data_IF_560648498866
#
_entry.id   IF_560648498866
#
_cell.length_a   1.000
_cell.length_b   1.000
_cell.length_c   1.000
_cell.angle_alpha   90.00
_cell.angle_beta   90.00
_cell.angle_gamma   90.00
#
_symmetry.space_group_name_H-M   'P 1'
#
loop_
_entity.id
_entity.type
_entity.pdbx_description
1 polymer ?
#
# COMPACT_ATOMS: atom_id res chain seq x y z
N UNK A 1 -18.33 -25.89 4.55
CA UNK A 1 -18.60 -25.73 3.08
C UNK A 1 -17.05 -26.15 2.45
N UNK A 2 -17.38 -27.02 1.59
CA UNK A 2 -16.40 -26.84 0.37
C UNK A 2 -16.80 -26.18 -1.21
N UNK A 3 -15.62 -25.78 -1.74
CA UNK A 3 -16.00 -25.44 -3.54
C UNK A 3 -17.18 -26.32 -3.91
N UNK A 4 -16.35 -27.47 -4.18
CA UNK A 4 -17.73 -28.22 -4.81
C UNK A 4 -19.33 -28.06 -4.64
N UNK A 5 -19.63 -28.43 -2.59
CA UNK A 5 -20.65 -27.88 -2.95
C UNK A 5 -20.87 -26.42 -2.79
N UNK A 6 -20.06 -25.65 -2.81
CA UNK A 6 -20.63 -23.98 -3.15
C UNK A 6 -20.91 -24.09 -4.59
N UNK A 7 -20.26 -24.56 -5.59
CA UNK A 7 -20.08 -24.88 -6.77
C UNK A 7 -21.65 -25.63 -7.56
N UNK A 8 -22.15 -26.25 -6.47
CA UNK A 8 -23.64 -27.10 -6.78
C UNK A 8 -24.25 -26.33 -6.41
N UNK A 9 -24.57 -25.63 -5.51
CA UNK A 9 -25.28 -24.61 -4.72
C UNK A 9 -25.60 -23.47 -5.43
N UNK A 10 -24.46 -22.61 -6.13
CA UNK A 10 -24.99 -21.26 -6.83
C UNK A 10 -25.35 -21.07 -7.57
N UNK A 11 -26.07 -20.49 -8.44
CA UNK A 11 -26.11 -19.95 -9.91
C UNK A 11 -24.88 -19.29 -10.55
N UNK A 12 -25.11 -20.11 -11.68
CA UNK A 12 -24.02 -20.14 -12.88
C UNK A 12 -22.52 -20.29 -11.94
N UNK A 13 -22.29 -21.06 -11.42
CA UNK A 13 -20.76 -21.85 -10.94
C UNK A 13 -19.51 -21.24 -11.94
N UNK A 14 -18.27 -21.24 -11.65
CA UNK A 14 -17.36 -21.27 -12.95
C UNK A 14 -16.07 -21.44 -11.82
N UNK A 15 -15.28 -22.83 -12.34
CA UNK A 15 -14.53 -23.15 -11.99
C UNK A 15 -13.07 -21.78 -11.93
N UNK A 16 -13.27 -20.76 -12.13
CA UNK A 16 -12.22 -20.05 -12.58
C UNK A 16 -12.18 -19.38 -11.03
N UNK A 17 -13.14 -19.43 -9.92
CA UNK A 17 -12.86 -19.03 -9.18
C UNK A 17 -12.03 -19.88 -7.93
N UNK A 18 -11.64 -21.05 -8.04
CA UNK A 18 -11.14 -22.12 -7.67
C UNK A 18 -9.05 -21.72 -7.87
N UNK A 19 -9.19 -20.98 -9.10
CA UNK A 19 -7.56 -20.84 -9.38
C UNK A 19 -6.80 -19.85 -8.61
N UNK A 20 -5.63 -20.22 -8.03
CA UNK A 20 -5.06 -19.68 -7.38
C UNK A 20 -4.61 -17.87 -7.48
N UNK A 21 -5.09 -17.63 -8.83
CA UNK A 21 -4.55 -16.60 -9.73
C UNK A 21 -6.03 -15.79 -9.07
N UNK A 22 -7.21 -16.44 -9.25
CA UNK A 22 -8.94 -15.81 -9.52
C UNK A 22 -8.76 -14.79 -8.20
N UNK A 23 -9.94 -14.17 -8.08
CA UNK A 23 -9.62 -12.44 -6.67
C UNK A 23 -9.54 -13.56 -5.26
N UNK A 24 -10.75 -14.53 -5.18
CA UNK A 24 -10.77 -15.27 -4.00
C UNK A 24 -9.42 -15.77 -3.49
N UNK A 25 -8.70 -16.14 -4.10
CA UNK A 25 -7.73 -16.69 -3.76
C UNK A 25 -6.24 -15.81 -3.85
N UNK A 26 -6.18 -15.03 -4.36
CA UNK A 26 -5.61 -13.97 -5.25
C UNK A 26 -5.47 -12.88 -3.75
N UNK A 27 -6.19 -12.47 -3.54
CA UNK A 27 -6.66 -11.37 -2.55
C UNK A 27 -6.85 -12.05 -0.95
N UNK A 28 -6.82 -13.07 -0.54
CA UNK A 28 -6.76 -14.14 0.59
C UNK A 28 -8.43 -13.90 0.93
N UNK A 29 -9.11 -13.72 -0.02
CA UNK A 29 -10.59 -13.77 0.66
C UNK A 29 -11.06 -15.06 1.10
N UNK A 30 -10.68 -15.78 0.82
CA UNK A 30 -10.69 -17.54 1.64
C UNK A 30 -9.84 -17.96 1.20
N UNK A 31 -9.54 -18.73 2.17
CA UNK A 31 -8.43 -19.97 2.84
C UNK A 31 -8.91 -20.96 2.46
N UNK A 32 -8.25 -22.15 2.26
CA UNK A 32 -8.15 -23.55 1.93
C UNK A 32 -7.74 -24.37 2.66
N UNK A 33 -8.32 -25.27 3.34
CA UNK A 33 -7.67 -26.26 4.19
C UNK A 33 -6.63 -27.33 3.37
N UNK A 34 -5.58 -27.58 3.61
CA UNK A 34 -5.03 -28.97 3.34
C UNK A 34 -6.20 -30.27 3.33
N UNK A 35 -6.58 -30.41 2.18
CA UNK A 35 -7.17 -31.80 1.44
C UNK A 35 -6.58 -32.03 0.07
N UNK A 36 -6.67 -32.97 0.18
CA UNK A 36 -6.60 -34.05 -1.15
C UNK A 36 -7.50 -33.42 -2.53
N UNK A 37 -7.27 -31.95 -3.08
CA UNK A 37 -8.15 -31.64 -4.15
C UNK A 37 -8.79 -30.74 -3.70
N UNK A 38 -8.94 -29.32 -4.81
CA UNK A 38 -9.09 -28.22 -4.39
C UNK A 38 -10.85 -28.22 -4.32
N UNK A 39 -11.17 -29.33 -4.61
CA UNK A 39 -12.62 -29.43 -4.69
C UNK A 39 -13.26 -29.61 -3.48
N UNK A 40 -12.55 -30.66 -3.04
CA UNK A 40 -12.98 -30.99 -1.27
C UNK A 40 -12.56 -30.36 -0.55
N UNK A 41 -11.13 -29.24 -0.54
CA UNK A 41 -10.93 -28.72 0.54
C UNK A 41 -11.99 -27.42 1.03
N UNK A 42 -12.22 -27.40 2.19
CA UNK A 42 -13.15 -26.65 3.21
C UNK A 42 -12.54 -24.91 2.67
N UNK A 43 -13.68 -24.28 2.68
CA UNK A 43 -13.42 -22.92 2.34
C UNK A 43 -13.89 -22.08 3.78
N UNK A 44 -12.66 -21.43 4.12
CA UNK A 44 -12.55 -20.17 5.45
C UNK A 44 -12.52 -19.10 4.70
N UNK A 45 -13.37 -18.51 5.20
CA UNK A 45 -13.39 -16.44 5.25
C UNK A 45 -12.38 -16.31 5.94
N UNK A 46 -11.20 -15.68 5.46
CA UNK A 46 -10.27 -15.01 6.30
C UNK A 46 -10.77 -13.69 6.80
N UNK A 47 -10.38 -13.83 8.32
CA UNK A 47 -11.44 -13.49 9.80
C UNK A 47 -11.35 -11.90 9.55
N UNK A 48 -10.28 -11.43 8.81
CA UNK A 48 -10.31 -9.57 8.66
C UNK A 48 -11.44 -9.62 7.63
N UNK A 49 -11.57 -10.36 6.69
CA UNK A 49 -12.37 -10.16 5.57
C UNK A 49 -14.32 -10.03 6.38
N UNK A 50 -14.30 -11.40 7.25
CA UNK A 50 -15.43 -11.71 8.10
C UNK A 50 -15.81 -10.12 9.00
N UNK A 51 -14.77 -9.73 9.35
CA UNK A 51 -15.17 -8.75 10.50
C UNK A 51 -15.50 -7.36 9.65
N UNK A 52 -14.82 -7.29 8.16
CA UNK A 52 -15.10 -6.00 7.42
C UNK A 52 -16.54 -5.99 6.85
N UNK A 53 -17.24 -7.63 6.40
CA UNK A 53 -18.06 -7.62 6.15
C UNK A 53 -19.56 -7.46 7.20
N UNK A 54 -19.09 -7.47 8.52
CA UNK A 54 -19.70 -7.32 10.09
C UNK A 54 -19.89 -5.95 10.52
N UNK A 55 -19.03 -4.90 9.38
CA UNK A 55 -19.14 -3.62 9.77
C UNK A 55 -18.11 -3.20 10.60
N UNK A 56 -16.95 -4.22 11.13
CA UNK A 56 -15.90 -3.90 11.89
C UNK A 56 -14.91 -4.01 10.77
N UNK A 57 -13.91 -2.80 10.71
CA UNK A 57 -12.85 -2.25 10.17
C UNK A 57 -11.48 -1.78 11.03
N UNK A 58 -10.66 -2.18 10.64
CA UNK A 58 -9.19 -2.44 11.24
C UNK A 58 -7.96 -2.93 10.19
N UNK A 59 -6.68 -1.90 11.09
CA UNK A 59 -6.10 -2.65 9.88
C UNK A 59 -5.29 -4.49 10.42
N UNK A 60 -5.30 -5.21 9.42
CA UNK A 60 -5.06 -6.51 9.31
C UNK A 60 -3.42 -6.35 10.70
N UNK A 61 -3.90 -7.54 11.76
CA UNK A 61 -2.96 -7.89 12.49
C UNK A 61 -1.85 -8.03 11.87
N UNK A 62 -1.78 -8.77 10.53
CA UNK A 62 -0.34 -9.14 10.45
C UNK A 62 0.44 -8.11 9.65
N UNK A 63 -0.29 -6.76 9.45
CA UNK A 63 0.33 -6.21 9.25
C UNK A 63 0.61 -4.94 10.25
N UNK A 64 0.07 -4.73 11.47
CA UNK A 64 0.34 -3.98 12.53
C UNK A 64 2.17 -4.04 13.22
N UNK A 65 2.69 -5.11 12.94
CA UNK A 65 4.23 -4.61 13.20
C UNK A 65 4.69 -3.67 12.64
N UNK A 66 4.36 -3.72 11.28
CA UNK A 66 5.18 -3.18 9.87
C UNK A 66 4.75 -1.54 9.77
N UNK A 67 3.90 -1.67 9.83
CA UNK A 67 3.33 -0.37 9.56
C UNK A 67 2.81 0.92 10.96
N UNK A 68 3.17 2.05 10.56
CA UNK A 68 2.30 3.03 11.55
C UNK A 68 1.41 4.15 10.63
N UNK A 69 0.66 4.75 11.80
CA UNK A 69 -0.09 5.56 10.97
C UNK A 69 0.82 6.76 11.14
N UNK A 70 0.64 7.86 9.82
CA UNK A 70 1.18 9.16 9.73
C UNK A 70 -0.31 10.06 9.63
N UNK A 71 -0.11 11.36 10.55
CA UNK A 71 -1.24 11.97 10.21
C UNK A 71 -0.36 13.36 9.64
N UNK A 72 -0.76 14.14 9.19
CA UNK A 72 -0.72 15.68 8.39
C UNK A 72 -0.15 16.37 9.85
N UNK A 73 1.01 16.89 9.71
CA UNK A 73 1.49 17.74 10.38
C UNK A 73 0.53 19.25 10.85
N UNK A 74 -0.11 19.61 11.89
CA UNK A 74 -0.36 21.41 12.00
C UNK A 74 0.04 22.38 10.68
N UNK A 75 1.36 22.31 10.25
CA UNK A 75 1.78 23.86 10.03
C UNK A 75 2.80 22.77 8.43
N UNK A 76 2.12 23.01 7.55
CA UNK A 76 3.37 23.16 6.27
C UNK A 76 4.00 24.44 6.15
N UNK A 77 5.09 24.44 5.68
CA UNK A 77 5.85 25.56 5.04
C UNK A 77 4.81 25.87 3.52
N UNK A 78 5.38 27.20 3.31
CA UNK A 78 4.64 26.97 1.81
C UNK A 78 5.33 26.65 0.85
N UNK A 79 6.80 26.29 0.93
CA UNK A 79 7.15 25.43 -0.40
C UNK A 79 6.41 24.13 -0.30
N UNK A 80 6.50 23.49 0.90
CA UNK A 80 5.99 22.51 1.08
C UNK A 80 4.51 21.75 0.41
N UNK A 81 3.77 23.31 0.89
CA UNK A 81 2.14 23.48 0.30
C UNK A 81 1.59 23.42 -1.04
N UNK A 82 3.50 23.89 -2.03
CA UNK A 82 2.72 23.92 -3.13
C UNK A 82 3.63 22.74 -4.13
N UNK A 83 4.54 21.92 -3.16
CA UNK A 83 4.56 20.72 -3.85
C UNK A 83 3.59 19.85 -3.68
N UNK A 84 2.87 19.80 -2.37
CA UNK A 84 1.72 19.03 -2.13
C UNK A 84 0.53 19.39 -3.53
N UNK A 85 0.42 20.51 -3.73
CA UNK A 85 -0.36 20.75 -4.90
C UNK A 85 -0.35 20.21 -5.99
N UNK A 86 0.88 20.46 -6.28
CA UNK A 86 1.36 20.08 -7.54
C UNK A 86 1.62 18.14 -7.72
N UNK A 87 1.54 17.76 -6.53
CA UNK A 87 1.22 16.12 -6.65
C UNK A 87 -0.04 15.98 -6.46
N UNK A 88 -0.72 16.82 -6.01
CA UNK A 88 -2.17 16.47 -6.68
C UNK A 88 -2.83 17.10 -7.95
N UNK A 89 -2.33 18.09 -8.67
CA UNK A 89 -2.53 18.43 -9.80
C UNK A 89 -2.21 17.28 -10.86
N UNK A 90 -1.07 16.71 -10.40
CA UNK A 90 -0.48 15.19 -11.34
C UNK A 90 -1.26 14.09 -10.99
N UNK A 91 -1.89 13.86 -9.95
CA UNK A 91 -2.67 13.04 -9.93
C UNK A 91 -4.14 13.08 -10.43
N UNK A 92 -4.93 13.83 -10.62
CA UNK A 92 -5.84 14.64 -10.51
C UNK A 92 -6.25 14.52 -12.51
N UNK A 93 -4.69 15.25 -13.21
CA UNK A 93 -4.57 14.97 -14.36
C UNK A 93 -4.27 13.19 -15.11
N UNK A 94 -4.44 12.42 -14.46
CA UNK A 94 -3.87 11.07 -14.40
C UNK A 94 -2.24 11.35 -14.68
N UNK A 95 -1.36 11.95 -14.86
CA UNK A 95 -0.23 11.72 -15.15
C UNK A 95 0.75 11.09 -14.14
N UNK A 96 -0.08 10.50 -13.31
CA UNK A 96 0.30 9.51 -12.62
C UNK A 96 -0.52 7.94 -12.32
N UNK A 97 -0.20 7.55 -13.75
CA UNK A 97 -0.95 6.63 -14.01
C UNK A 97 -0.60 5.37 -12.84
N UNK A 98 0.55 5.27 -13.04
CA UNK A 98 1.25 4.28 -11.72
C UNK A 98 0.36 4.46 -9.69
N UNK A 99 0.33 5.52 -10.13
CA UNK A 99 0.01 6.04 -8.00
C UNK A 99 0.85 6.41 -7.56
N UNK A 100 2.30 6.72 -8.10
CA UNK A 100 4.07 6.29 -7.56
C UNK A 100 4.02 7.44 -7.84
N UNK A 101 4.56 8.25 -6.66
CA UNK A 101 5.09 9.59 -6.14
C UNK A 101 6.59 9.05 -5.09
N UNK A 102 7.45 9.71 -5.98
CA UNK A 102 8.96 9.81 -5.19
C UNK A 102 9.66 11.14 -4.59
N UNK A 103 9.90 11.28 -3.17
CA UNK A 103 9.93 12.49 -3.02
C UNK A 103 11.29 12.40 -2.30
N UNK A 104 11.93 12.88 -2.62
CA UNK A 104 13.57 12.88 -2.45
C UNK A 104 13.85 14.75 -1.89
N UNK A 105 15.12 14.92 -1.07
CA UNK A 105 16.22 16.19 -0.45
C UNK A 105 15.99 15.75 0.68
N UNK A 106 16.78 16.94 1.31
CA UNK A 106 17.28 16.96 2.39
C UNK A 106 16.28 17.10 4.09
N UNK A 107 14.80 17.36 3.40
CA UNK A 107 13.83 17.58 4.57
C UNK A 107 13.20 16.32 4.32
N UNK A 108 13.47 15.05 5.08
CA UNK A 108 12.92 14.10 5.22
C UNK A 108 11.35 13.64 6.13
N UNK A 109 11.51 14.84 7.11
CA UNK A 109 10.19 14.99 7.84
C UNK A 109 9.21 15.48 7.15
N UNK A 110 9.74 16.93 6.48
CA UNK A 110 9.15 17.59 5.24
C UNK A 110 8.58 16.69 4.49
N UNK A 111 9.31 15.99 3.21
CA UNK A 111 8.45 14.82 3.08
C UNK A 111 7.47 13.95 3.36
N UNK A 112 7.63 13.16 4.34
CA UNK A 112 6.46 13.12 5.23
C UNK A 112 5.17 13.77 5.26
N UNK A 113 5.38 15.33 6.01
CA UNK A 113 4.29 15.52 5.81
C UNK A 113 3.54 16.34 4.99
N UNK A 114 4.43 16.50 3.64
CA UNK A 114 3.76 16.49 2.19
C UNK A 114 2.92 15.47 1.45
N UNK A 115 3.12 14.22 1.85
CA UNK A 115 2.73 13.02 1.57
C UNK A 115 1.34 12.55 2.85
N UNK A 116 1.54 12.79 3.94
CA UNK A 116 0.46 13.17 4.84
C UNK A 116 -0.81 13.81 4.25
N UNK A 117 -0.03 15.22 3.62
CA UNK A 117 -1.16 16.24 3.71
C UNK A 117 -1.66 16.18 1.85
N UNK A 118 -1.15 15.41 1.32
CA UNK A 118 -1.51 14.75 -0.16
C UNK A 118 -2.61 13.89 -0.03
N UNK A 119 -2.79 12.46 0.94
CA UNK A 119 -3.09 11.47 1.24
C UNK A 119 -4.15 12.32 1.84
N UNK A 120 -4.54 13.29 3.00
CA UNK A 120 -5.54 13.48 4.00
C UNK A 120 -6.02 14.54 2.47
N UNK A 121 -6.11 15.47 1.78
CA UNK A 121 -6.89 16.14 0.61
C UNK A 121 -7.68 14.93 0.13
N UNK A 122 -6.81 13.47 -0.31
CA UNK A 122 -7.51 12.42 -1.01
C UNK A 122 -8.82 11.77 -0.65
N UNK A 123 -8.80 11.87 1.15
CA UNK A 123 -9.62 11.10 1.98
C UNK A 123 -8.95 9.88 2.11
N UNK A 124 -7.92 10.22 2.24
CA UNK A 124 -6.97 8.90 2.39
C UNK A 124 -6.39 8.44 3.62
N UNK A 125 -6.22 7.04 4.69
CA UNK A 125 -5.50 7.05 5.73
C UNK A 125 -4.09 7.34 5.07
N UNK A 126 -3.10 7.85 5.57
CA UNK A 126 -1.39 7.48 5.39
C UNK A 126 -0.63 6.18 6.18
N UNK A 127 -0.66 5.00 5.63
CA UNK A 127 0.24 4.45 6.69
C UNK A 127 1.95 4.43 6.28
N UNK A 128 2.72 4.34 7.14
CA UNK A 128 3.91 4.56 6.96
C UNK A 128 4.67 3.04 7.10
N UNK A 129 5.61 2.48 6.10
CA UNK A 129 6.27 1.26 5.98
C UNK A 129 7.51 1.69 5.84
N UNK A 130 8.78 1.41 6.93
CA UNK A 130 10.02 1.59 7.06
C UNK A 130 10.64 0.42 5.74
N UNK A 131 11.71 0.85 5.05
CA UNK A 131 11.90 0.08 3.79
C UNK A 131 12.96 -1.32 4.63
N UNK A 132 13.71 -1.01 5.49
CA UNK A 132 13.97 -2.00 6.03
C UNK A 132 13.70 -3.03 6.95
N UNK A 133 12.47 -3.20 7.27
CA UNK A 133 11.13 -4.16 7.28
C UNK A 133 10.49 -4.49 6.29
N UNK A 134 11.06 -4.38 5.20
CA UNK A 134 10.72 -4.96 3.84
C UNK A 134 11.25 -6.67 3.69
N UNK A 135 10.78 -7.69 3.84
CA UNK A 135 11.19 -8.91 3.92
C UNK A 135 12.00 -9.30 2.87
N UNK A 136 13.55 -10.12 2.67
CA UNK A 136 14.39 -10.42 2.09
C UNK A 136 13.88 -11.35 1.10
N UNK A 137 12.53 -12.77 0.93
CA UNK A 137 12.51 -13.46 0.47
C UNK A 137 11.62 -13.14 -0.99
N UNK A 138 11.55 -13.01 -1.73
CA UNK A 138 10.11 -13.20 -2.81
C UNK A 138 9.06 -13.23 -2.66
N UNK A 139 8.73 -14.47 -1.94
CA UNK A 139 7.75 -15.11 -1.89
C UNK A 139 7.22 -14.38 -0.87
N UNK A 140 7.83 -14.05 -0.01
CA UNK A 140 7.30 -12.76 1.67
C UNK A 140 6.96 -11.48 0.57
N UNK A 141 7.71 -10.82 0.00
CA UNK A 141 7.70 -9.59 -0.89
C UNK A 141 5.83 -10.07 -1.37
N UNK A 142 5.78 -10.87 -2.03
CA UNK A 142 4.74 -11.10 -2.84
C UNK A 142 3.26 -11.61 -2.01
N UNK A 143 3.87 -11.96 -0.51
CA UNK A 143 2.64 -12.00 0.21
C UNK A 143 1.95 -10.62 1.02
N UNK A 144 3.21 -9.66 1.49
CA UNK A 144 3.49 -8.55 2.24
C UNK A 144 2.58 -7.58 0.95
N UNK A 145 2.68 -7.38 -0.40
CA UNK A 145 2.19 -6.31 -1.25
C UNK A 145 0.66 -6.91 -1.70
N UNK A 146 0.81 -8.50 -1.28
CA UNK A 146 -1.01 -9.01 -2.15
C UNK A 146 -2.26 -8.14 -0.61
N UNK A 147 -1.36 -8.47 0.24
CA UNK A 147 -1.83 -8.24 1.89
C UNK A 147 -2.29 -6.36 2.22
N UNK A 148 -0.80 -5.98 1.57
CA UNK A 148 -0.98 -4.56 1.74
C UNK A 148 -2.24 -3.69 1.16
N UNK A 149 -2.01 -4.33 -0.49
CA UNK A 149 -3.15 -3.92 -1.50
C UNK A 149 -4.77 -4.26 -1.09
N UNK A 150 -5.04 -5.18 -0.93
CA UNK A 150 -6.05 -5.01 0.17
C UNK A 150 -6.56 -4.37 1.51
N UNK A 151 -5.73 -4.27 1.75
CA UNK A 151 -5.57 -3.34 3.03
C UNK A 151 -6.23 -2.24 2.73
N UNK A 152 -5.33 -1.67 2.00
CA UNK A 152 -5.34 -0.05 0.94
C UNK A 152 -6.41 0.23 0.59
N UNK A 153 -7.31 -0.70 -0.13
CA UNK A 153 -8.64 -0.63 -0.38
C UNK A 153 -9.73 -0.99 0.43
N UNK A 154 -9.61 -2.10 1.66
CA UNK A 154 -10.82 -2.25 2.47
C UNK A 154 -10.92 -0.58 3.66
N UNK A 155 -9.49 -0.30 3.73
CA UNK A 155 -9.31 1.29 4.97
C UNK A 155 -9.22 2.14 4.25
N UNK A 156 -9.29 2.42 2.66
CA UNK A 156 -8.69 3.59 1.69
C UNK A 156 -7.94 4.72 2.17
N UNK A 157 -6.57 3.79 2.14
CA UNK A 157 -5.37 3.96 2.65
C UNK A 157 -4.15 4.23 1.21
N UNK A 158 -2.88 5.07 1.70
CA UNK A 158 -2.19 4.77 0.77
C UNK A 158 -0.60 4.78 1.59
N UNK A 159 0.40 4.14 0.88
CA UNK A 159 1.57 3.62 1.48
C UNK A 159 2.59 4.95 1.54
N UNK A 160 3.27 5.18 2.36
CA UNK A 160 4.29 5.61 2.35
C UNK A 160 5.70 4.79 2.70
N UNK A 161 6.30 4.56 1.59
CA UNK A 161 7.58 3.54 1.99
C UNK A 161 9.05 4.93 2.58
N UNK A 162 9.14 4.50 3.66
CA UNK A 162 10.63 5.55 4.15
C UNK A 162 11.47 4.45 4.06
N UNK A 163 12.76 5.31 3.29
CA UNK A 163 14.49 4.99 2.53
C UNK A 163 15.00 5.61 3.17
N UNK A 164 15.04 5.63 5.22
CA UNK A 164 15.53 6.89 5.91
C UNK A 164 17.25 5.81 6.19
N UNK A 165 17.66 4.97 5.66
CA UNK A 165 19.04 4.52 5.88
C UNK A 165 19.58 5.02 4.66
N UNK A 166 21.10 4.99 4.97
CA UNK A 166 22.04 5.13 4.15
C UNK A 166 22.16 4.24 2.67
N UNK A 167 21.71 2.54 3.52
CA UNK A 167 21.85 2.04 2.37
C UNK A 167 20.05 1.00 2.31
N UNK A 168 19.58 1.74 1.05
CA UNK A 168 18.41 1.36 0.62
C UNK A 168 18.31 -0.56 0.37
N UNK A 169 17.81 -1.42 0.67
CA UNK A 169 17.31 -2.95 0.32
C UNK A 169 17.27 -2.65 -0.81
N UNK A 170 17.52 -3.42 -1.50
CA UNK A 170 17.26 -3.74 -2.72
C UNK A 170 16.32 -4.64 -2.92
N UNK A 171 15.72 -5.40 -1.90
CA UNK A 171 14.01 -5.56 -1.93
C UNK A 171 13.11 -4.68 -1.59
N UNK A 172 13.36 -3.30 -1.29
CA UNK A 172 12.43 -2.71 -1.49
C UNK A 172 11.72 -2.05 -2.65
N UNK A 173 12.62 -2.12 -3.50
CA UNK A 173 12.25 -1.69 -4.99
C UNK A 173 11.87 -2.75 -5.72
N UNK A 174 11.56 -4.01 -5.34
CA UNK A 174 10.79 -5.01 -5.43
C UNK A 174 9.58 -5.17 -5.11
N UNK A 175 9.32 -4.83 -3.85
CA UNK A 175 8.16 -4.86 -3.11
C UNK A 175 7.32 -3.75 -3.90
N UNK A 176 7.88 -2.40 -3.86
CA UNK A 176 7.50 -1.39 -4.23
C UNK A 176 6.84 -1.26 -6.07
N UNK A 177 7.39 -2.02 -7.16
CA UNK A 177 7.11 -2.01 -8.00
C UNK A 177 5.73 -3.53 -8.21
N UNK A 178 5.33 -4.18 -7.32
CA UNK A 178 4.27 -4.53 -6.84
C UNK A 178 2.99 -4.15 -6.18
N UNK A 179 3.14 -2.84 -5.92
CA UNK A 179 1.93 -2.29 -5.51
C UNK A 179 1.14 -1.57 -6.00
N UNK A 180 -0.39 -2.04 -5.52
CA UNK A 180 -1.14 -0.77 -6.50
C UNK A 180 -1.42 0.40 -5.70
N UNK A 181 -2.37 1.12 -5.84
CA UNK A 181 -2.87 2.44 -5.64
C UNK A 181 -1.77 3.53 -5.72
N UNK A 182 -2.73 4.22 -4.57
CA UNK A 182 -1.26 5.71 -4.33
C UNK A 182 -0.43 5.15 -3.26
N UNK A 183 1.43 5.01 -3.76
CA UNK A 183 2.32 4.80 -3.04
C UNK A 183 3.14 6.28 -2.81
N UNK A 184 4.24 6.30 -1.93
CA UNK A 184 4.75 7.40 -2.00
C UNK A 184 6.02 6.87 -1.61
N UNK A 185 7.33 7.15 -1.90
CA UNK A 185 8.42 6.92 -1.63
C UNK A 185 9.63 8.21 -0.72
N UNK A 186 9.67 7.76 0.19
CA UNK A 186 10.58 9.20 0.84
C UNK A 186 11.73 8.85 0.96
N UNK A 187 13.00 9.40 1.01
CA UNK A 187 14.54 9.38 1.97
C UNK A 187 15.38 10.25 0.53
N UNK A 188 16.43 10.15 1.19
CA UNK A 188 17.14 10.70 0.40
C UNK A 188 18.40 10.24 -1.14
N UNK A 189 18.24 8.65 -0.76
CA UNK A 189 18.82 7.92 -1.61
C UNK A 189 17.55 6.70 -1.82
N UNK A 190 17.16 6.54 -3.26
CA UNK A 190 15.85 5.97 -3.03
C UNK A 190 16.35 4.49 -4.49
N UNK A 191 15.33 3.64 -3.89
CA UNK A 191 15.61 1.76 -4.68
C UNK A 191 15.70 1.92 -6.33
N UNK A 192 16.51 1.20 -7.21
CA UNK A 192 15.84 1.23 -8.42
C UNK A 192 14.60 0.72 -8.88
N UNK A 193 13.16 1.32 -9.46
CA UNK A 193 12.05 1.08 -9.72
C UNK A 193 12.18 0.85 -11.20
N UNK A 194 10.67 0.40 -11.35
CA UNK A 194 10.60 0.02 -12.97
C UNK A 194 9.26 0.69 -13.22
N UNK A 195 8.52 1.18 -12.15
CA UNK A 195 7.22 1.59 -12.20
C UNK A 195 7.92 2.97 -12.90
N UNK A 196 6.74 3.83 -13.70
CA UNK A 196 6.60 5.26 -13.89
C UNK A 196 6.50 5.85 -12.59
N UNK A 197 7.36 6.93 -11.93
CA UNK A 197 6.68 7.87 -10.69
C UNK A 197 6.66 9.10 -11.55
N UNK A 198 5.97 10.12 -10.19
CA UNK A 198 5.98 11.69 -10.44
C UNK A 198 7.26 12.12 -8.92
N UNK A 199 8.32 12.55 -9.56
CA UNK A 199 9.35 12.76 -8.86
C UNK A 199 8.77 14.04 -8.80
N UNK A 200 9.40 14.23 -7.05
CA UNK A 200 9.45 15.58 -6.44
C UNK A 200 10.92 16.08 -5.31
N UNK A 201 10.95 17.17 -5.25
CA UNK A 201 11.80 17.62 -4.12
C UNK A 201 11.48 18.06 -3.19
N UNK A 202 12.05 17.96 -1.93
CA UNK A 202 11.05 18.75 -0.45
C UNK A 202 12.80 18.60 0.10
N UNK A 203 12.65 20.14 0.29
CA UNK A 203 14.48 21.05 0.68
C UNK A 203 13.60 21.17 2.01
N UNK A 204 14.60 21.62 3.02
CA UNK A 204 14.26 22.41 4.26
C UNK A 204 13.74 23.66 4.20
N UNK A 205 13.03 24.10 4.70
CA UNK A 205 12.67 25.89 4.32
C UNK A 205 13.41 26.71 5.11
N UNK A 206 13.86 27.73 3.71
CA UNK A 206 14.51 28.65 4.08
C UNK A 206 14.12 29.46 5.44
N UNK A 207 14.94 29.84 6.55
CA UNK A 207 14.79 31.02 7.43
C UNK A 207 13.32 32.13 7.58
N UNK A 208 13.40 32.56 6.53
CA UNK A 208 12.44 33.38 5.62
C UNK A 208 10.56 33.02 6.02
N UNK A 209 10.74 31.60 5.41
CA UNK A 209 9.51 30.88 5.98
C UNK A 209 9.23 30.36 6.81
N UNK A 210 9.52 31.16 8.02
CA UNK A 210 9.33 30.23 9.23
C UNK A 210 8.38 30.93 9.94
N UNK A 211 8.16 32.87 9.29
CA UNK A 211 7.51 33.40 9.65
C UNK A 211 5.70 33.22 9.49
#
# INVERSE_FOLDING_TARGET
VTFGLALSALEAPHWSALTPVGPLRRWRLVELDESPGVANARLRIDERVLHYLAGVNYLDPRLRPLLRTRQPGELLAVAHRQTAATILSAIEAGRSSSGLVLLTGDDLQGQGDVAASVASELGLQLYMLPAALVPPSASEIEALAVLWQREAFLLHAALLVECAEHEVPKQAGSFIDQLGGLVFVIGQELPPLTRQAVPQVVNRPQAVEQR
#
